data_IF_607511776511
#
_entry.id   IF_607511776511
#
_cell.length_a   1.000
_cell.length_b   1.000
_cell.length_c   1.000
_cell.angle_alpha   90.00
_cell.angle_beta   90.00
_cell.angle_gamma   90.00
#
_symmetry.space_group_name_H-M   'P 1'
#
loop_
_entity.id
_entity.type
_entity.pdbx_description
1 polymer ?
#
# COMPACT_ATOMS: atom_id res chain seq x y z
N UNK A 1 15.28 -12.57 -16.63
CA UNK A 1 15.22 -13.02 -17.70
C UNK A 1 16.06 -12.89 -18.82
N UNK A 2 16.24 -11.73 -19.07
CA UNK A 2 17.34 -10.97 -20.28
C UNK A 2 18.30 -12.26 -20.43
N UNK A 3 18.98 -11.95 -19.22
CA UNK A 3 20.40 -12.78 -19.36
C UNK A 3 20.48 -14.18 -19.46
N UNK A 4 19.17 -14.53 -19.50
CA UNK A 4 19.37 -16.54 -19.41
C UNK A 4 18.71 -16.63 -21.02
N UNK A 5 18.22 -15.71 -21.90
CA UNK A 5 17.61 -15.77 -23.17
C UNK A 5 18.71 -16.59 -23.72
N UNK A 6 20.19 -16.65 -23.82
CA UNK A 6 21.02 -17.09 -24.62
C UNK A 6 21.19 -18.68 -24.22
N UNK A 7 20.53 -19.01 -23.36
CA UNK A 7 20.46 -20.36 -22.81
C UNK A 7 19.61 -21.17 -23.02
N UNK A 8 19.85 -22.18 -24.16
CA UNK A 8 18.94 -23.86 -25.00
C UNK A 8 18.38 -24.00 -23.68
N UNK A 9 17.16 -24.74 -24.41
CA UNK A 9 16.71 -25.48 -23.65
C UNK A 9 15.93 -24.58 -22.65
N UNK A 10 15.32 -25.84 -21.55
CA UNK A 10 14.31 -25.19 -20.13
C UNK A 10 15.27 -24.45 -19.25
N UNK A 11 16.34 -24.44 -19.21
CA UNK A 11 17.35 -24.05 -18.06
C UNK A 11 16.98 -22.33 -18.42
N UNK A 12 16.60 -21.97 -19.25
CA UNK A 12 16.66 -20.45 -19.67
C UNK A 12 15.52 -19.67 -18.78
N UNK A 13 14.14 -20.59 -18.79
CA UNK A 13 12.95 -19.55 -17.29
C UNK A 13 13.31 -20.51 -16.23
N UNK A 14 14.05 -21.48 -16.08
CA UNK A 14 14.53 -22.22 -14.70
C UNK A 14 14.82 -21.48 -14.11
N UNK A 15 16.12 -20.88 -14.28
CA UNK A 15 17.11 -20.28 -13.35
C UNK A 15 16.43 -18.90 -13.11
N UNK A 16 15.89 -18.26 -13.98
CA UNK A 16 14.90 -16.87 -13.28
C UNK A 16 14.32 -17.02 -12.04
N UNK A 17 13.21 -18.56 -11.87
CA UNK A 17 12.65 -18.80 -11.16
C UNK A 17 13.13 -19.63 -9.96
N UNK A 18 14.51 -20.38 -10.23
CA UNK A 18 15.35 -20.57 -9.01
C UNK A 18 15.74 -19.38 -7.79
N UNK A 19 16.51 -18.22 -9.35
CA UNK A 19 16.78 -17.02 -8.03
C UNK A 19 15.87 -16.32 -7.32
N UNK A 20 13.89 -16.65 -7.21
CA UNK A 20 13.54 -15.73 -6.85
C UNK A 20 13.66 -16.80 -5.16
N UNK A 21 13.95 -17.71 -5.24
CA UNK A 21 14.23 -18.55 -3.54
C UNK A 21 15.53 -18.05 -2.87
N UNK A 22 16.12 -17.16 -3.42
CA UNK A 22 17.20 -16.75 -3.00
C UNK A 22 16.53 -15.90 -1.76
N UNK A 23 15.85 -14.78 -2.37
CA UNK A 23 15.33 -13.87 -1.15
C UNK A 23 14.24 -14.77 0.01
N UNK A 24 13.87 -15.53 -0.28
CA UNK A 24 12.42 -16.63 0.17
C UNK A 24 13.71 -17.29 1.42
N UNK A 25 14.56 -18.11 0.88
CA UNK A 25 15.82 -18.49 1.59
C UNK A 25 16.19 -17.62 2.84
N UNK A 26 16.68 -16.57 2.38
CA UNK A 26 17.37 -15.80 3.70
C UNK A 26 16.20 -15.17 4.85
N UNK A 27 14.84 -15.37 3.84
CA UNK A 27 13.65 -14.88 5.39
C UNK A 27 13.27 -16.07 6.02
N UNK A 28 13.40 -17.11 5.34
CA UNK A 28 13.01 -18.67 5.96
C UNK A 28 13.97 -19.14 6.66
N UNK A 29 15.47 -18.88 6.70
CA UNK A 29 16.13 -18.91 7.36
C UNK A 29 16.66 -18.27 8.63
N UNK A 30 16.41 -16.68 8.17
CA UNK A 30 16.94 -15.29 9.33
C UNK A 30 15.86 -15.72 10.29
N UNK A 31 14.29 -16.14 9.94
CA UNK A 31 13.24 -15.98 10.79
C UNK A 31 13.12 -17.14 12.30
N UNK A 32 14.18 -17.95 12.45
CA UNK A 32 14.96 -18.63 12.97
C UNK A 32 15.56 -18.43 14.19
N UNK A 33 16.32 -16.85 14.09
CA UNK A 33 16.63 -16.22 14.91
C UNK A 33 16.28 -14.73 15.43
N UNK A 34 14.81 -14.84 14.66
CA UNK A 34 13.87 -13.12 15.44
C UNK A 34 13.55 -14.08 16.86
N UNK A 35 13.19 -13.11 18.01
CA UNK A 35 12.29 -13.05 18.88
C UNK A 35 10.80 -13.24 18.33
N UNK A 36 10.13 -13.81 19.05
CA UNK A 36 8.57 -13.62 19.44
C UNK A 36 8.17 -12.11 19.48
N UNK A 37 6.87 -11.75 18.88
CA UNK A 37 6.34 -10.46 19.53
C UNK A 37 6.37 -10.17 20.96
N UNK A 38 6.63 -9.54 21.21
CA UNK A 38 6.35 -9.44 23.02
C UNK A 38 4.83 -9.07 23.19
N UNK A 39 3.75 -8.41 22.33
CA UNK A 39 2.40 -8.46 22.35
C UNK A 39 1.94 -10.16 21.68
N UNK A 40 2.63 -10.69 21.44
CA UNK A 40 1.88 -12.00 21.13
C UNK A 40 2.34 -12.91 22.02
N UNK A 41 3.06 -12.85 22.85
CA UNK A 41 3.56 -13.63 23.65
C UNK A 41 2.68 -13.42 25.16
N UNK A 42 2.58 -11.86 25.12
CA UNK A 42 1.38 -11.42 26.40
C UNK A 42 0.28 -11.82 25.87
N UNK A 43 -0.09 -12.19 24.96
CA UNK A 43 -1.56 -12.62 23.94
C UNK A 43 -1.86 -14.03 24.44
N UNK A 44 -0.73 -14.41 24.48
CA UNK A 44 -0.43 -15.96 24.70
C UNK A 44 -0.68 -16.00 27.06
N UNK A 45 -0.37 -15.42 27.38
CA UNK A 45 -0.24 -15.47 29.15
C UNK A 45 1.51 -15.91 29.31
N UNK A 46 1.87 -15.42 28.19
CA UNK A 46 3.97 -15.69 28.26
C UNK A 46 4.32 -14.31 28.95
N UNK A 47 4.17 -13.70 30.10
CA UNK A 47 4.31 -12.40 30.02
C UNK A 47 5.89 -12.20 30.59
N UNK A 48 6.57 -13.09 30.92
CA UNK A 48 7.96 -13.46 31.46
C UNK A 48 9.09 -13.48 29.84
N UNK A 49 8.59 -14.00 29.30
CA UNK A 49 9.32 -13.80 27.87
C UNK A 49 8.71 -12.56 27.84
N UNK A 50 8.02 -11.85 27.35
CA UNK A 50 7.28 -10.70 26.89
C UNK A 50 8.57 -9.65 27.64
N UNK A 51 8.85 -9.83 28.87
CA UNK A 51 9.51 -8.67 29.32
C UNK A 51 10.87 -8.73 29.12
N UNK A 52 11.25 -10.35 28.97
CA UNK A 52 12.61 -10.37 29.02
C UNK A 52 13.01 -10.22 27.28
N UNK A 53 12.11 -9.94 26.76
CA UNK A 53 12.13 -9.54 24.65
C UNK A 53 12.48 -7.96 24.75
N UNK A 54 11.56 -7.41 26.05
CA UNK A 54 11.50 -6.08 25.85
C UNK A 54 12.72 -5.36 26.86
N UNK A 55 13.41 -5.69 27.55
CA UNK A 55 14.63 -5.41 28.49
C UNK A 55 15.39 -5.59 27.54
N UNK A 56 15.53 -6.75 26.68
CA UNK A 56 17.09 -7.19 25.78
C UNK A 56 16.96 -5.90 24.66
N UNK A 57 15.53 -5.52 23.91
CA UNK A 57 15.68 -4.51 23.04
C UNK A 57 15.55 -3.26 23.02
N UNK A 58 14.61 -2.71 24.27
CA UNK A 58 14.27 -1.73 24.65
C UNK A 58 14.55 -1.04 26.27
N UNK A 59 14.77 -1.98 26.57
CA UNK A 59 15.72 -1.97 28.19
C UNK A 59 17.05 -2.13 28.52
N UNK A 60 18.15 -2.00 27.60
CA UNK A 60 19.27 -1.68 27.60
C UNK A 60 19.84 -3.12 28.10
N UNK A 61 18.76 -4.52 28.66
CA UNK A 61 19.21 -5.39 29.34
C UNK A 61 18.43 -5.10 30.59
N UNK A 62 17.97 -4.02 31.47
CA UNK A 62 17.20 -4.14 32.52
C UNK A 62 15.90 -4.60 32.84
N UNK A 63 15.27 -5.10 33.39
CA UNK A 63 14.02 -5.32 33.55
C UNK A 63 13.26 -4.02 34.34
N UNK A 64 13.67 -3.65 34.75
CA UNK A 64 13.07 -2.16 35.40
C UNK A 64 13.30 -1.10 35.11
N UNK A 65 13.70 -1.02 33.80
CA UNK A 65 14.04 0.45 32.78
C UNK A 65 12.82 0.73 32.14
N UNK A 66 12.36 2.15 32.58
CA UNK A 66 10.89 3.25 32.77
C UNK A 66 10.08 2.49 31.30
N UNK A 67 10.95 2.40 30.41
CA UNK A 67 10.23 2.00 29.03
C UNK A 67 9.44 0.62 28.94
N UNK A 68 10.12 -0.23 29.65
CA UNK A 68 9.64 -1.70 29.28
C UNK A 68 8.40 -1.49 30.41
N UNK A 69 8.55 -1.09 31.67
CA UNK A 69 7.33 -0.68 32.33
C UNK A 69 5.84 -0.23 31.67
N UNK A 70 6.55 0.80 31.30
CA UNK A 70 5.58 1.34 30.27
C UNK A 70 4.72 0.31 29.30
N UNK A 71 5.74 0.12 28.46
CA UNK A 71 5.38 -0.51 27.37
C UNK A 71 4.17 -1.93 27.83
N UNK A 72 4.77 -2.31 29.19
CA UNK A 72 4.13 -3.72 29.55
C UNK A 72 2.85 -3.34 29.81
N UNK A 73 2.98 -2.15 30.78
CA UNK A 73 1.14 -2.16 31.21
C UNK A 73 -0.12 -1.15 30.03
N UNK A 74 1.12 -0.34 29.01
CA UNK A 74 0.17 -0.48 27.58
C UNK A 74 -0.10 -1.70 27.09
N UNK A 75 0.44 -2.52 27.11
CA UNK A 75 -0.08 -3.60 26.69
C UNK A 75 -1.19 -4.58 27.78
N UNK A 76 -0.95 -4.53 28.47
CA UNK A 76 -1.60 -5.47 29.31
C UNK A 76 -2.96 -4.69 29.69
N UNK A 77 -3.18 -3.48 29.50
CA UNK A 77 -4.45 -2.38 29.49
C UNK A 77 -4.94 -2.94 27.89
N UNK A 78 -4.32 -2.78 26.86
CA UNK A 78 -4.68 -2.76 25.58
C UNK A 78 -5.71 -4.44 25.12
N UNK A 79 -4.72 -5.29 26.11
CA UNK A 79 -5.37 -6.64 26.02
C UNK A 79 -6.32 -7.34 27.01
N UNK A 80 -6.63 -5.98 28.16
CA UNK A 80 -7.79 -6.12 28.66
C UNK A 80 -8.79 -5.52 28.45
N UNK A 81 -8.55 -4.45 27.76
CA UNK A 81 -9.71 -3.65 25.98
C UNK A 81 -10.33 -4.59 25.36
N UNK A 82 -9.55 -5.64 25.05
CA UNK A 82 -9.18 -6.30 24.02
C UNK A 82 -9.71 -7.73 23.96
N UNK A 83 -10.45 -7.62 25.84
CA UNK A 83 -11.17 -9.28 25.49
C UNK A 83 -12.27 -9.53 24.24
N UNK A 84 -12.44 -8.70 23.50
CA UNK A 84 -13.35 -8.65 22.57
C UNK A 84 -13.14 -9.55 21.21
N UNK A 85 -13.39 -10.93 21.30
CA UNK A 85 -13.31 -12.10 20.46
C UNK A 85 -12.32 -12.64 19.82
N UNK A 86 -11.58 -13.25 20.54
CA UNK A 86 -10.37 -13.88 19.61
C UNK A 86 -10.82 -15.30 18.55
N UNK A 87 -12.30 -14.86 18.07
CA UNK A 87 -12.92 -15.78 17.32
C UNK A 87 -12.58 -14.89 16.13
N UNK A 88 -10.95 -16.02 15.23
CA UNK A 88 -10.60 -15.61 13.79
C UNK A 88 -11.75 -15.36 12.90
N UNK A 89 -12.69 -15.95 12.88
CA UNK A 89 -13.80 -15.45 12.07
C UNK A 89 -14.85 -14.69 11.76
N UNK A 90 -14.81 -13.85 13.27
CA UNK A 90 -16.31 -12.61 13.29
C UNK A 90 -15.56 -11.78 13.25
N UNK A 91 -15.86 -10.90 11.61
CA UNK A 91 -15.42 -10.03 11.25
C UNK A 91 -16.52 -8.63 11.54
N UNK A 92 -17.64 -8.97 12.38
CA UNK A 92 -18.84 -8.31 12.38
C UNK A 92 -18.38 -6.88 13.26
N UNK A 93 -17.36 -6.86 13.60
CA UNK A 93 -16.72 -5.32 14.63
C UNK A 93 -16.47 -4.40 13.51
N UNK A 94 -16.15 -4.92 12.36
CA UNK A 94 -15.54 -4.06 10.93
C UNK A 94 -16.44 -3.35 10.76
N UNK A 95 -18.18 -3.79 10.49
CA UNK A 95 -19.69 -3.29 10.01
C UNK A 95 -20.05 -3.05 10.84
N UNK A 96 -19.99 -3.10 12.29
CA UNK A 96 -20.74 -2.80 13.40
C UNK A 96 -21.37 -1.10 13.85
N UNK A 97 -19.90 -0.14 13.55
CA UNK A 97 -20.35 1.16 14.09
C UNK A 97 -20.03 1.58 12.72
N UNK A 98 -20.39 2.91 12.72
CA UNK A 98 -20.42 4.07 11.48
C UNK A 98 -19.35 4.20 11.28
N UNK A 99 -18.65 4.39 12.40
CA UNK A 99 -17.22 4.50 12.58
C UNK A 99 -16.13 3.20 11.32
N UNK A 100 -16.28 2.22 12.02
CA UNK A 100 -15.87 0.79 11.62
C UNK A 100 -16.19 0.86 9.88
N UNK A 101 -17.50 0.97 9.53
CA UNK A 101 -17.64 0.93 8.60
C UNK A 101 -17.19 1.63 7.51
N UNK A 102 -16.87 3.50 7.70
CA UNK A 102 -16.22 4.36 6.87
C UNK A 102 -14.48 4.05 7.06
N UNK A 103 -14.04 3.32 7.94
CA UNK A 103 -12.54 2.80 7.67
C UNK A 103 -12.74 1.66 6.91
N UNK A 104 -13.60 0.44 6.52
CA UNK A 104 -13.61 -0.29 6.31
C UNK A 104 -13.83 0.10 4.40
N UNK A 105 -14.59 1.18 4.11
CA UNK A 105 -14.68 2.04 2.50
C UNK A 105 -13.39 2.21 2.71
N UNK A 106 -12.22 3.41 3.54
CA UNK A 106 -10.90 3.21 3.14
C UNK A 106 -10.38 2.25 2.63
N UNK A 107 -10.36 0.93 3.35
CA UNK A 107 -9.62 0.22 3.23
C UNK A 107 -9.52 -0.61 1.90
N UNK A 108 -11.02 -0.89 1.73
CA UNK A 108 -11.70 -1.66 0.51
C UNK A 108 -10.80 -0.81 -0.63
N UNK A 109 -11.49 0.54 -0.65
CA UNK A 109 -11.01 1.56 -1.68
C UNK A 109 -9.52 1.53 -1.97
N UNK A 110 -8.70 1.51 -0.86
CA UNK A 110 -6.65 1.50 -0.84
C UNK A 110 -6.51 0.25 -1.67
N UNK A 111 -7.15 -0.82 -1.29
CA UNK A 111 -7.09 -2.37 -2.00
C UNK A 111 -7.19 -2.14 -3.45
N UNK A 112 -8.23 -1.97 -3.52
CA UNK A 112 -9.09 -2.50 -5.04
C UNK A 112 -8.49 -1.35 -5.99
N UNK A 113 -8.51 -0.08 -5.26
CA UNK A 113 -7.48 1.37 -6.69
C UNK A 113 -6.42 1.03 -6.74
N UNK A 114 -5.36 0.36 -5.84
CA UNK A 114 -4.01 -0.36 -6.14
C UNK A 114 -4.03 -0.82 -7.28
N UNK A 115 -5.40 -1.89 -7.18
CA UNK A 115 -5.29 -2.47 -8.43
C UNK A 115 -5.65 -2.60 -9.71
N UNK A 116 -6.62 -1.46 -9.61
CA UNK A 116 -7.34 -1.22 -10.88
C UNK A 116 -7.24 0.01 -11.56
N UNK A 117 -6.22 0.55 -11.33
CA UNK A 117 -5.63 1.89 -11.24
C UNK A 117 -4.52 1.76 -12.81
N UNK A 118 -4.52 0.73 -13.45
CA UNK A 118 -3.98 0.32 -14.03
C UNK A 118 -2.29 -0.36 -14.17
N UNK A 119 -1.89 -0.45 -12.84
CA UNK A 119 -0.77 -0.94 -12.31
C UNK A 119 -0.55 -1.98 -12.97
N UNK A 120 -1.46 -3.06 -12.39
CA UNK A 120 -1.73 -4.62 -12.64
C UNK A 120 -1.64 -5.08 -14.17
N UNK A 121 -1.71 -3.69 -14.93
CA UNK A 121 -1.96 -3.81 -16.63
C UNK A 121 -0.84 -3.60 -16.78
N UNK A 122 0.16 -2.68 -16.56
CA UNK A 122 1.44 -2.16 -16.89
C UNK A 122 2.53 -3.10 -15.97
N UNK A 123 2.18 -4.02 -15.03
CA UNK A 123 3.25 -4.85 -14.81
C UNK A 123 3.41 -6.52 -15.20
N UNK A 124 2.37 -6.80 -15.76
CA UNK A 124 1.37 -7.88 -15.99
C UNK A 124 1.84 -7.75 -17.84
N UNK A 125 1.30 -7.05 -18.16
CA UNK A 125 0.90 -6.99 -20.02
C UNK A 125 2.02 -5.75 -20.77
N UNK A 126 2.94 -5.58 -19.94
CA UNK A 126 4.05 -4.32 -20.34
C UNK A 126 4.20 -4.69 -21.69
N UNK A 127 4.78 -6.34 -22.20
CA UNK A 127 5.12 -6.88 -23.06
C UNK A 127 3.99 -6.52 -24.52
N UNK A 128 2.95 -6.85 -24.24
CA UNK A 128 1.47 -6.57 -24.98
C UNK A 128 1.30 -5.08 -25.26
N UNK A 129 1.81 -3.85 -24.24
CA UNK A 129 1.33 -2.23 -24.44
C UNK A 129 2.47 -1.77 -25.66
N UNK A 130 3.98 -2.32 -25.34
CA UNK A 130 4.98 -2.91 -26.22
C UNK A 130 4.48 -2.95 -27.47
N UNK A 131 4.31 -4.19 -27.99
CA UNK A 131 3.28 -4.60 -29.05
C UNK A 131 2.50 -3.69 -29.71
N UNK A 132 1.73 -2.53 -28.79
CA UNK A 132 0.72 -1.83 -29.40
C UNK A 132 1.45 -0.72 -30.02
N UNK A 133 2.28 -0.83 -29.42
CA UNK A 133 3.30 0.42 -29.63
C UNK A 133 4.73 0.28 -30.88
N UNK A 134 4.14 -0.42 -31.56
CA UNK A 134 4.79 -1.10 -32.83
C UNK A 134 6.27 -1.69 -32.12
N UNK A 135 6.62 -2.33 -30.96
CA UNK A 135 7.73 -2.87 -30.63
C UNK A 135 7.64 -4.31 -30.78
N UNK A 136 7.95 -4.89 -31.68
CA UNK A 136 7.57 -6.59 -32.43
C UNK A 136 8.94 -7.14 -31.72
N UNK A 137 10.33 -6.23 -31.67
CA UNK A 137 11.54 -7.31 -30.90
C UNK A 137 11.56 -7.82 -29.39
N UNK A 138 11.32 -9.09 -29.32
CA UNK A 138 11.30 -9.42 -27.66
C UNK A 138 12.36 -8.95 -26.67
N UNK A 139 13.41 -8.89 -27.60
CA UNK A 139 14.77 -8.62 -26.92
C UNK A 139 14.76 -7.25 -26.33
N UNK A 140 14.12 -6.03 -27.04
CA UNK A 140 13.65 -5.14 -27.14
C UNK A 140 12.44 -5.13 -25.42
N UNK A 141 11.88 -5.72 -25.81
CA UNK A 141 10.68 -5.83 -24.64
C UNK A 141 11.74 -6.20 -23.67
N UNK A 142 11.93 -7.39 -23.36
CA UNK A 142 12.37 -7.84 -21.83
C UNK A 142 13.72 -6.55 -21.72
N UNK A 143 14.60 -6.22 -22.32
CA UNK A 143 14.97 -5.05 -21.75
C UNK A 143 14.27 -3.95 -21.18
N UNK A 144 13.34 -3.65 -21.76
CA UNK A 144 12.57 -2.30 -21.23
C UNK A 144 12.05 -2.70 -19.91
N UNK A 145 11.53 -3.99 -19.88
CA UNK A 145 10.62 -4.62 -18.77
C UNK A 145 11.66 -4.16 -17.46
N UNK A 146 12.83 -4.84 -17.94
CA UNK A 146 14.18 -4.83 -16.92
C UNK A 146 14.66 -3.67 -16.76
N UNK A 147 14.38 -2.53 -17.01
CA UNK A 147 14.82 -0.80 -16.95
C UNK A 147 13.24 -0.55 -16.13
N UNK A 148 12.43 -0.53 -16.39
CA UNK A 148 10.84 -0.41 -15.99
C UNK A 148 10.71 -0.50 -14.24
N UNK A 149 11.25 -2.09 -13.89
CA UNK A 149 11.35 -2.07 -12.38
C UNK A 149 12.76 -1.33 -11.47
N UNK A 150 13.55 -0.95 -12.00
CA UNK A 150 14.28 -0.12 -11.41
C UNK A 150 13.53 1.26 -10.78
N UNK A 151 12.94 1.57 -12.34
CA UNK A 151 12.28 3.27 -11.92
C UNK A 151 11.11 3.39 -11.15
N UNK A 152 10.31 2.00 -10.98
CA UNK A 152 9.63 2.13 -10.15
C UNK A 152 9.88 1.78 -8.61
N UNK A 153 11.16 1.48 -8.45
CA UNK A 153 12.23 1.09 -7.06
C UNK A 153 12.26 2.64 -6.44
N UNK A 154 13.12 3.03 -7.72
CA UNK A 154 13.26 4.76 -6.91
C UNK A 154 12.28 5.41 -6.75
N UNK A 155 11.09 5.75 -7.87
CA UNK A 155 10.05 6.15 -7.64
C UNK A 155 9.26 6.29 -5.97
N UNK A 156 9.25 4.72 -5.63
CA UNK A 156 8.65 4.09 -4.05
C UNK A 156 9.70 4.77 -3.18
N UNK A 157 10.98 4.99 -3.35
CA UNK A 157 12.03 4.96 -2.13
C UNK A 157 11.71 6.73 -2.22
N UNK A 158 11.34 7.68 -3.19
CA UNK A 158 10.87 9.14 -3.13
C UNK A 158 9.90 9.07 -2.98
N UNK A 159 8.82 8.32 -3.07
CA UNK A 159 7.65 8.32 -2.33
C UNK A 159 7.42 8.56 -1.02
N UNK A 160 8.07 7.36 -0.54
CA UNK A 160 8.52 6.82 1.34
C UNK A 160 9.46 8.27 1.67
N UNK A 161 10.27 8.69 1.17
CA UNK A 161 11.09 9.97 1.78
C UNK A 161 9.47 10.99 2.07
N UNK A 162 8.95 11.18 0.87
CA UNK A 162 8.04 12.47 0.90
C UNK A 162 6.59 12.26 1.72
N UNK A 163 6.21 11.33 2.14
CA UNK A 163 5.03 10.90 2.81
C UNK A 163 4.41 11.71 4.12
N UNK A 164 5.77 11.92 4.66
CA UNK A 164 6.00 12.80 6.22
C UNK A 164 5.69 14.00 5.40
N UNK A 165 6.55 14.55 4.49
CA UNK A 165 6.36 15.40 4.20
C UNK A 165 5.06 16.40 3.41
N UNK A 166 4.01 15.85 2.98
CA UNK A 166 3.19 16.52 2.28
C UNK A 166 1.71 15.54 2.76
N UNK A 167 2.17 14.41 3.19
CA UNK A 167 0.77 14.03 3.78
C UNK A 167 0.07 12.58 2.70
N UNK A 168 -0.47 11.33 3.17
CA UNK A 168 -0.93 11.03 2.46
C UNK A 168 -2.44 11.12 1.41
N UNK A 169 -3.39 12.25 1.82
CA UNK A 169 -4.27 12.45 0.97
C UNK A 169 -3.96 12.71 -0.60
N UNK A 170 -3.03 14.01 -0.27
CA UNK A 170 -2.35 14.90 -1.46
C UNK A 170 -1.61 14.13 -2.19
N UNK A 171 -0.80 13.54 -1.68
CA UNK A 171 0.35 12.67 -2.67
C UNK A 171 -0.45 11.17 -3.06
N UNK A 172 -1.60 10.31 -2.73
CA UNK A 172 -2.43 9.86 -3.58
C UNK A 172 -3.45 10.80 -4.38
N UNK A 173 -4.05 11.91 -3.87
CA UNK A 173 -4.97 12.71 -5.36
C UNK A 173 -3.80 13.07 -6.41
N UNK A 174 -2.95 13.75 -6.44
CA UNK A 174 -1.99 13.95 -6.94
C UNK A 174 -1.31 12.64 -8.20
N UNK A 175 -1.03 11.51 -7.11
CA UNK A 175 -0.33 10.57 -8.01
C UNK A 175 -1.82 10.08 -8.94
N UNK A 176 -2.65 10.05 -8.72
CA UNK A 176 -4.05 9.82 -9.57
C UNK A 176 -4.62 10.14 -10.31
N UNK A 177 -4.53 11.47 -10.33
CA UNK A 177 -5.03 12.09 -11.63
C UNK A 177 -3.28 12.23 -12.59
N UNK A 178 -2.24 12.32 -11.82
CA UNK A 178 -1.13 12.01 -12.73
C UNK A 178 -1.10 11.30 -13.64
N UNK A 179 -1.23 9.92 -12.91
CA UNK A 179 -1.54 8.70 -13.31
C UNK A 179 -2.87 9.02 -14.61
N UNK A 180 -4.12 9.12 -14.56
CA UNK A 180 -4.98 9.27 -15.42
C UNK A 180 -4.30 10.05 -16.50
N UNK A 181 -3.65 11.17 -16.27
CA UNK A 181 -3.05 12.09 -17.41
C UNK A 181 -2.13 11.05 -18.09
N UNK A 182 -1.23 10.34 -18.14
CA UNK A 182 -0.19 9.36 -18.25
C UNK A 182 -0.87 8.66 -19.34
N UNK A 183 -1.88 7.78 -18.63
CA UNK A 183 -3.30 6.96 -19.76
C UNK A 183 -3.75 7.56 -20.93
N UNK A 184 -3.88 8.76 -20.71
CA UNK A 184 -4.45 9.70 -22.05
C UNK A 184 -3.40 10.03 -22.74
N UNK A 185 -2.43 10.34 -22.24
CA UNK A 185 -1.30 10.29 -23.57
C UNK A 185 -0.74 8.94 -24.13
N UNK A 186 -0.68 8.17 -23.35
CA UNK A 186 -0.79 6.75 -23.87
C UNK A 186 -1.79 6.47 -24.71
N UNK A 187 -3.00 6.67 -24.27
CA UNK A 187 -4.26 6.41 -25.66
C UNK A 187 -4.30 7.15 -27.19
N UNK A 188 -3.98 8.55 -26.45
CA UNK A 188 -3.63 9.32 -27.90
C UNK A 188 -2.57 8.70 -29.04
N UNK A 189 -1.21 8.70 -28.29
CA UNK A 189 0.05 8.61 -29.12
C UNK A 189 0.07 6.40 -29.32
N UNK A 190 -0.90 5.83 -28.87
CA UNK A 190 -1.11 4.46 -29.28
C UNK A 190 -1.72 4.26 -30.54
N UNK A 191 -2.33 5.47 -30.66
CA UNK A 191 -3.46 5.29 -31.32
C UNK A 191 -2.22 5.98 -32.90
N UNK A 192 -1.71 6.76 -32.85
CA UNK A 192 -0.95 7.53 -33.69
C UNK A 192 -0.07 6.48 -33.78
N UNK A 193 0.66 5.68 -33.14
CA UNK A 193 1.72 4.73 -33.29
C UNK A 193 1.27 3.14 -34.05
N UNK A 194 -0.47 3.03 -34.21
CA UNK A 194 -1.20 1.88 -34.80
C UNK A 194 -1.36 2.14 -35.95
N UNK A 195 -2.01 3.62 -36.16
CA UNK A 195 -2.09 3.93 -37.61
C UNK A 195 -0.54 4.11 -38.66
N UNK A 196 0.37 4.62 -37.83
CA UNK A 196 1.59 5.08 -38.49
C UNK A 196 2.58 3.92 -37.85
N UNK A 197 3.00 2.93 -38.70
CA UNK A 197 3.94 1.82 -37.91
C UNK A 197 5.21 2.70 -37.93
N UNK A 198 5.62 3.33 -39.08
CA UNK A 198 6.74 4.33 -39.14
C UNK A 198 7.63 5.31 -38.09
N UNK A 199 6.38 5.37 -37.58
CA UNK A 199 6.34 6.42 -36.22
C UNK A 199 6.72 6.45 -35.40
N UNK A 200 8.63 6.40 -35.42
CA UNK A 200 9.37 6.10 -34.23
C UNK A 200 8.83 6.88 -33.11
N UNK A 201 8.53 8.09 -33.00
CA UNK A 201 8.41 9.26 -32.39
C UNK A 201 7.12 8.96 -31.66
N UNK A 202 6.08 8.35 -31.81
CA UNK A 202 5.10 8.20 -31.09
C UNK A 202 5.47 6.70 -30.42
N UNK A 203 6.00 5.77 -31.17
CA UNK A 203 6.41 4.80 -30.02
C UNK A 203 7.35 5.14 -29.09
N UNK A 204 8.03 6.03 -29.07
CA UNK A 204 9.13 6.48 -27.90
C UNK A 204 8.00 7.31 -26.81
N UNK A 205 7.05 8.06 -27.58
CA UNK A 205 6.46 8.81 -26.23
C UNK A 205 6.08 7.33 -25.64
N UNK A 206 4.85 6.74 -26.41
CA UNK A 206 4.41 6.05 -25.49
C UNK A 206 5.12 5.07 -24.50
N UNK A 207 6.23 4.64 -24.54
CA UNK A 207 7.09 3.71 -23.67
C UNK A 207 7.52 5.42 -22.32
N UNK A 208 7.82 6.29 -23.03
CA UNK A 208 8.16 7.17 -21.95
C UNK A 208 7.55 7.70 -20.74
N UNK A 209 5.86 7.47 -21.62
CA UNK A 209 4.98 7.45 -20.48
C UNK A 209 4.29 6.32 -20.18
N UNK A 210 4.80 4.99 -20.24
CA UNK A 210 4.74 3.96 -19.56
C UNK A 210 5.65 3.84 -17.76
N UNK A 211 7.00 4.68 -18.30
CA UNK A 211 7.97 4.80 -17.38
C UNK A 211 7.42 6.10 -16.37
N UNK A 212 7.32 7.08 -16.80
CA UNK A 212 6.95 8.08 -16.06
C UNK A 212 5.41 7.84 -15.39
N UNK A 213 4.58 7.05 -15.81
CA UNK A 213 3.13 6.06 -15.23
C UNK A 213 3.92 5.31 -13.89
N UNK A 214 4.80 4.54 -14.38
CA UNK A 214 5.09 3.44 -13.13
C UNK A 214 5.76 3.96 -12.26
N UNK A 215 6.59 5.18 -12.56
CA UNK A 215 7.47 6.28 -11.24
C UNK A 215 6.07 6.97 -10.86
N UNK A 216 5.40 7.69 -11.66
CA UNK A 216 4.59 8.13 -10.19
C UNK A 216 3.58 7.64 -9.70
N UNK A 217 2.97 6.31 -10.11
CA UNK A 217 2.39 5.38 -9.24
C UNK A 217 2.96 4.73 -8.53
N UNK A 218 4.16 4.23 -8.56
CA UNK A 218 5.05 3.82 -7.13
C UNK A 218 5.50 4.91 -6.02
N UNK A 219 5.71 6.35 -6.79
CA UNK A 219 6.02 7.15 -6.36
C UNK A 219 4.49 7.70 -4.86
N UNK A 220 3.36 7.41 -5.58
CA UNK A 220 2.07 7.99 -4.42
C UNK A 220 1.45 6.66 -4.01
N UNK A 221 1.51 5.79 -4.79
CA UNK A 221 1.00 4.54 -4.30
C UNK A 221 1.63 3.34 -3.22
N UNK A 222 2.68 2.77 -4.03
CA UNK A 222 3.60 1.84 -3.54
C UNK A 222 3.75 1.38 -1.87
N UNK A 223 4.01 3.14 -1.43
CA UNK A 223 4.48 2.81 0.10
C UNK A 223 3.05 3.34 0.71
N UNK A 224 2.05 4.01 0.05
CA UNK A 224 0.82 4.45 0.99
C UNK A 224 -0.02 3.22 1.41
N UNK A 225 -0.42 2.45 0.50
CA UNK A 225 -1.17 1.49 -0.15
C UNK A 225 -1.06 0.46 1.61
N UNK A 226 -0.25 -0.08 1.96
CA UNK A 226 0.16 -0.68 3.22
C UNK A 226 -0.29 -0.28 4.24
N UNK A 227 0.62 1.35 4.90
CA UNK A 227 0.87 1.86 5.48
C UNK A 227 -0.35 3.12 6.27
N UNK A 228 -1.56 3.31 4.79
CA UNK A 228 -3.15 4.19 4.87
C UNK A 228 -3.56 3.13 5.51
N UNK A 229 -3.22 1.49 4.94
CA UNK A 229 -4.52 0.53 5.57
C UNK A 229 -3.94 0.48 7.31
N UNK A 230 -2.96 0.42 7.68
CA UNK A 230 -2.52 0.20 8.34
C UNK A 230 -2.94 1.53 9.71
N UNK A 231 -2.96 2.69 9.35
CA UNK A 231 -3.04 3.64 9.96
C UNK A 231 -4.84 4.22 10.03
N UNK A 232 -5.35 3.72 9.43
CA UNK A 232 -6.79 3.89 9.14
C UNK A 232 -7.84 2.66 10.34
N UNK A 233 -6.97 1.63 10.72
CA UNK A 233 -7.64 0.84 11.27
C UNK A 233 -7.43 1.01 12.83
N UNK A 234 -8.10 0.44 13.67
CA UNK A 234 -8.07 0.62 14.97
C UNK A 234 -6.97 -1.14 15.18
N UNK A 235 -6.13 -0.76 16.49
CA UNK A 235 -5.35 -2.09 16.71
C UNK A 235 -6.21 -2.99 16.73
N UNK A 236 -6.98 -3.73 17.55
CA UNK A 236 -7.86 -4.23 17.61
C UNK A 236 -8.69 -4.92 16.62
N UNK A 237 -8.86 -4.96 15.50
CA UNK A 237 -9.67 -4.59 13.76
C UNK A 237 -8.63 -4.81 12.80
N UNK A 238 -7.36 -4.34 13.30
CA UNK A 238 -6.21 -3.65 12.48
C UNK A 238 -5.77 -5.56 11.58
N UNK A 239 -5.84 -6.35 12.43
CA UNK A 239 -5.49 -7.82 11.88
C UNK A 239 -6.59 -8.29 10.13
N UNK A 240 -7.73 -8.31 10.89
CA UNK A 240 -9.00 -8.73 10.04
C UNK A 240 -9.25 -7.87 9.10
N UNK A 241 -9.18 -6.53 9.58
CA UNK A 241 -9.53 -5.10 8.14
C UNK A 241 -8.17 -5.35 7.02
N UNK A 242 -6.86 -5.17 7.50
CA UNK A 242 -5.90 -5.53 6.60
C UNK A 242 -6.13 -6.77 5.89
N UNK A 243 -6.39 -8.72 6.50
CA UNK A 243 -7.28 -9.33 5.76
C UNK A 243 -7.84 -9.49 4.35
N UNK A 244 -9.02 -8.43 4.92
CA UNK A 244 -9.97 -8.35 3.89
C UNK A 244 -9.57 -7.44 3.07
N UNK A 245 -8.82 -6.38 3.20
CA UNK A 245 -8.13 -5.70 2.43
C UNK A 245 -7.18 -6.15 1.46
N UNK A 246 -6.47 -7.55 1.87
CA UNK A 246 -5.15 -7.89 0.65
C UNK A 246 -6.50 -9.18 0.01
N UNK A 247 -7.30 -10.15 0.59
CA UNK A 247 -8.25 -10.51 -0.28
C UNK A 247 -9.22 -10.01 -1.14
N UNK A 248 -9.46 -8.52 -1.01
CA UNK A 248 -10.46 -7.42 -2.12
C UNK A 248 -9.34 -7.05 -3.18
N UNK A 249 -8.13 -6.84 -2.65
CA UNK A 249 -6.66 -6.39 -3.26
C UNK A 249 -6.39 -7.94 -4.75
N UNK A 250 -6.80 -9.23 -3.91
CA UNK A 250 -6.41 -10.01 -5.02
C UNK A 250 -7.64 -10.45 -5.74
N UNK A 251 -8.39 -10.51 -5.21
CA UNK A 251 -10.07 -10.44 -6.19
C UNK A 251 -9.83 -9.28 -7.53
N UNK A 252 -9.51 -8.15 -6.89
CA UNK A 252 -9.63 -7.11 -7.59
C UNK A 252 -8.21 -7.25 -9.20
N UNK A 253 -6.94 -7.49 -8.44
CA UNK A 253 -5.88 -8.19 -9.14
C UNK A 253 -6.25 -9.15 -10.24
N UNK A 254 -7.11 -10.30 -10.02
CA UNK A 254 -7.59 -11.37 -10.56
C UNK A 254 -8.46 -10.92 -11.79
N UNK A 255 -9.14 -9.93 -11.69
CA UNK A 255 -10.45 -9.13 -12.46
C UNK A 255 -9.79 -9.07 -13.80
N UNK A 256 -8.95 -7.86 -13.04
CA UNK A 256 -8.10 -7.12 -13.48
C UNK A 256 -7.16 -8.04 -15.12
N UNK A 257 -6.78 -8.50 -14.18
CA UNK A 257 -5.11 -9.97 -15.29
C UNK A 257 -6.12 -10.78 -16.04
N UNK A 258 -7.23 -10.63 -15.71
CA UNK A 258 -8.33 -12.07 -16.71
C UNK A 258 -9.02 -11.58 -17.78
N UNK A 259 -9.12 -10.42 -17.40
CA UNK A 259 -10.33 -9.19 -18.12
C UNK A 259 -8.98 -8.92 -19.11
N UNK A 260 -7.90 -8.35 -19.03
CA UNK A 260 -6.78 -7.53 -19.75
C UNK A 260 -6.11 -8.47 -20.97
N UNK A 261 -6.26 -9.41 -21.39
CA UNK A 261 -6.43 -10.78 -22.41
C UNK A 261 -7.06 -9.97 -23.40
N UNK A 262 -8.16 -10.76 -23.50
CA UNK A 262 -9.36 -10.23 -24.18
C UNK A 262 -10.01 -9.02 -24.69
N UNK A 263 -9.23 -8.03 -23.35
CA UNK A 263 -9.31 -6.29 -24.09
C UNK A 263 -8.19 -5.83 -24.88
N UNK A 264 -7.05 -6.55 -24.70
CA UNK A 264 -6.00 -5.86 -25.84
C UNK A 264 -6.52 -6.71 -26.90
N UNK A 265 -6.87 -7.80 -27.33
CA UNK A 265 -6.86 -8.39 -28.26
C UNK A 265 -8.50 -7.73 -29.22
N UNK A 266 -9.53 -7.37 -28.83
CA UNK A 266 -11.00 -6.88 -28.98
C UNK A 266 -10.58 -5.49 -28.82
N UNK A 267 -10.34 -4.66 -28.42
CA UNK A 267 -10.42 -3.11 -28.16
C UNK A 267 -9.24 -2.08 -28.14
N UNK A 268 -7.95 -3.24 -27.77
CA UNK A 268 -6.48 -2.36 -28.45
C UNK A 268 -6.33 -1.53 -27.37
N UNK A 269 -5.90 -0.48 -28.38
CA UNK A 269 -5.51 0.97 -27.37
C UNK A 269 -6.48 1.45 -26.65
N UNK A 270 -8.14 1.22 -26.49
CA UNK A 270 -9.02 2.10 -25.99
C UNK A 270 -9.04 1.76 -25.35
N UNK A 271 -8.58 0.25 -24.86
CA UNK A 271 -8.70 -0.25 -23.22
C UNK A 271 -7.98 0.80 -22.36
N UNK A 272 -7.01 1.73 -22.58
CA UNK A 272 -6.39 2.49 -21.82
C UNK A 272 -7.43 3.77 -21.23
N UNK A 273 -8.52 3.83 -21.92
CA UNK A 273 -9.78 4.79 -21.69
C UNK A 273 -10.25 4.61 -20.55
N UNK A 274 -10.63 3.07 -20.15
CA UNK A 274 -11.04 2.52 -18.72
C UNK A 274 -10.22 3.32 -17.53
N UNK A 275 -8.93 2.96 -18.01
CA UNK A 275 -8.19 3.38 -17.41
C UNK A 275 -8.24 5.22 -16.26
N UNK A 276 -7.96 5.79 -17.77
CA UNK A 276 -8.40 7.76 -17.44
C UNK A 276 -9.45 7.84 -16.62
N UNK A 277 -10.41 6.63 -16.98
CA UNK A 277 -11.81 7.62 -16.28
C UNK A 277 -12.12 6.92 -15.00
N UNK A 278 -11.37 5.36 -15.02
CA UNK A 278 -11.62 4.81 -13.46
C UNK A 278 -10.53 5.94 -12.50
N UNK A 279 -9.49 6.06 -12.92
CA UNK A 279 -8.67 6.88 -12.27
C UNK A 279 -9.27 8.54 -11.73
N UNK A 280 -10.06 8.80 -12.62
CA UNK A 280 -10.86 10.10 -12.08
C UNK A 280 -11.74 9.79 -11.10
N UNK A 281 -12.47 8.32 -11.16
CA UNK A 281 -13.37 8.55 -10.10
C UNK A 281 -12.51 7.91 -8.74
N UNK A 282 -11.64 7.07 -9.08
CA UNK A 282 -10.92 6.83 -7.57
C UNK A 282 -10.56 8.33 -7.25
N UNK A 283 -9.61 9.32 -8.09
CA UNK A 283 -9.72 10.50 -7.51
C UNK A 283 -10.92 11.28 -6.69
N UNK A 284 -11.99 11.49 -7.44
CA UNK A 284 -12.95 11.57 -6.70
C UNK A 284 -13.66 10.83 -5.31
N UNK A 285 -13.70 9.46 -5.50
CA UNK A 285 -13.36 9.11 -4.33
C UNK A 285 -12.55 9.13 -2.62
N UNK A 286 -11.53 9.20 -3.77
CA UNK A 286 -10.46 9.52 -2.38
C UNK A 286 -10.57 10.86 -1.79
N UNK A 287 -11.27 11.99 -2.80
CA UNK A 287 -11.62 13.15 -2.15
C UNK A 287 -12.25 13.81 -1.07
N UNK A 288 -13.76 12.92 -1.45
CA UNK A 288 -14.68 12.77 -0.72
C UNK A 288 -15.11 11.85 0.28
N UNK A 289 -13.75 10.70 0.33
CA UNK A 289 -14.09 10.02 1.62
C UNK A 289 -12.77 9.95 2.25
N UNK A 290 -11.70 10.04 1.58
CA UNK A 290 -9.91 9.41 2.38
C UNK A 290 -9.93 10.44 3.44
N UNK A 291 -9.89 9.84 4.87
CA UNK A 291 -9.28 11.63 5.51
C UNK A 291 -7.46 11.70 5.32
N UNK A 292 -7.37 12.78 5.77
CA UNK A 292 -5.56 12.95 6.30
C UNK A 292 -5.29 12.25 7.47
N UNK A 293 -4.47 11.57 7.11
CA UNK A 293 -3.87 10.54 8.55
C UNK A 293 -2.76 11.65 9.08
N UNK A 294 -1.81 12.04 7.90
CA UNK A 294 -0.73 12.73 8.30
C UNK A 294 -1.00 12.98 10.24
N UNK A 295 0.44 12.89 10.39
CA UNK A 295 0.81 13.97 12.16
C UNK A 295 -0.40 13.36 13.00
N UNK A 296 -1.01 12.44 13.39
CA UNK A 296 -2.54 11.97 13.85
C UNK A 296 -2.18 10.62 14.74
N UNK A 297 -2.42 10.76 16.01
CA UNK A 297 -2.06 9.62 16.68
C UNK A 297 -3.40 8.91 16.36
N UNK A 298 -3.54 7.09 16.87
CA UNK A 298 -4.89 6.46 16.57
C UNK A 298 -6.04 7.01 16.99
N UNK A 299 -5.62 7.32 18.87
CA UNK A 299 -6.90 8.09 19.15
C UNK A 299 -7.28 8.82 18.63
N UNK A 300 -6.91 9.83 18.04
CA UNK A 300 -7.08 11.43 17.07
C UNK A 300 -7.53 10.35 16.16
N UNK A 301 -7.57 9.39 15.62
CA UNK A 301 -8.07 9.08 14.47
C UNK A 301 -9.48 8.42 14.53
N UNK A 302 -9.68 8.11 15.92
CA UNK A 302 -10.73 7.79 16.03
C UNK A 302 -11.45 8.61 16.17
N UNK A 303 -11.61 9.73 16.77
CA UNK A 303 -12.00 11.15 16.89
C UNK A 303 -12.68 11.44 15.18
N UNK A 304 -11.53 11.75 14.35
CA UNK A 304 -11.85 12.22 13.09
C UNK A 304 -12.85 11.02 12.36
N UNK A 305 -13.05 9.71 12.84
CA UNK A 305 -13.83 8.80 12.05
C UNK A 305 -15.02 8.95 13.13
N UNK A 306 -15.35 8.94 14.14
CA UNK A 306 -16.23 9.49 14.59
C UNK A 306 -17.12 11.00 13.78
N UNK A 307 -16.23 11.75 13.50
CA UNK A 307 -16.94 12.81 13.22
C UNK A 307 -17.76 13.00 12.34
N UNK A 308 -18.73 14.21 12.66
CA UNK A 308 -19.96 14.16 10.77
C UNK A 308 -19.48 13.33 9.54
N UNK A 309 -18.00 14.99 9.47
CA UNK A 309 -17.42 14.34 8.11
C UNK A 309 -15.85 14.58 8.61
N UNK A 310 -15.72 13.12 8.18
CA UNK A 310 -14.35 12.36 8.88
C UNK A 310 -13.48 13.41 8.04
N UNK A 311 -13.32 13.65 6.43
CA UNK A 311 -12.76 14.65 5.83
C UNK A 311 -12.03 15.90 5.85
N UNK A 312 -13.23 16.74 6.62
CA UNK A 312 -13.24 17.97 6.81
C UNK A 312 -12.47 18.27 8.64
N UNK A 313 -12.55 17.28 9.43
CA UNK A 313 -12.23 17.06 10.65
C UNK A 313 -10.32 16.60 10.22
N UNK A 314 -10.18 15.91 9.11
CA UNK A 314 -8.86 15.26 9.11
C UNK A 314 -7.81 16.98 8.55
N UNK A 315 -8.56 17.89 8.00
CA UNK A 315 -7.96 18.94 7.52
C UNK A 315 -8.07 20.23 8.56
N UNK A 316 -8.68 20.31 9.89
CA UNK A 316 -8.77 21.12 10.40
C UNK A 316 -6.84 21.37 11.02
N UNK A 317 -6.58 22.64 11.29
CA UNK A 317 -5.11 22.29 11.94
C UNK A 317 -5.33 22.39 13.40
N UNK A 318 -4.60 21.30 13.79
CA UNK A 318 -4.15 21.42 15.15
C UNK A 318 -4.56 22.75 15.82
N UNK A 319 -5.31 22.99 17.00
CA UNK A 319 -5.02 24.28 17.81
C UNK A 319 -4.15 23.68 18.81
N UNK A 320 -3.24 24.18 18.91
CA UNK A 320 -1.67 23.85 19.97
C UNK A 320 -2.41 24.00 21.51
N UNK A 321 -3.46 24.68 21.43
CA UNK A 321 -4.07 24.69 23.00
C UNK A 321 -5.35 23.13 23.32
N UNK A 322 -5.29 22.45 22.02
CA UNK A 322 -5.96 21.55 22.35
C UNK A 322 -5.31 20.25 22.64
N UNK A 323 -4.01 20.04 21.84
CA UNK A 323 -2.90 19.18 22.45
C UNK A 323 -2.30 19.46 23.63
N UNK A 324 -2.35 20.99 23.93
CA UNK A 324 -1.74 21.04 25.71
C UNK A 324 -2.91 20.60 26.88
N UNK A 325 -4.39 20.66 25.82
CA UNK A 325 -5.53 20.22 26.98
C UNK A 325 -5.15 18.97 27.30
N UNK A 326 -4.52 17.71 25.62
CA UNK A 326 -4.43 16.83 26.31
C UNK A 326 -3.59 16.29 27.21
N UNK A 327 -2.39 17.00 26.69
CA UNK A 327 -1.37 16.68 27.81
C UNK A 327 -1.50 16.87 29.12
N UNK A 328 -2.05 17.93 29.35
CA UNK A 328 -2.51 18.06 30.75
C UNK A 328 -3.76 17.45 31.56
N UNK A 329 -4.70 16.57 30.53
CA UNK A 329 -5.40 15.55 31.26
C UNK A 329 -4.61 14.78 31.92
N UNK A 330 -3.71 14.20 30.77
CA UNK A 330 -2.80 12.73 31.15
C UNK A 330 -1.90 12.92 32.43
N UNK A 331 -1.33 14.66 32.28
CA UNK A 331 -0.70 14.75 33.71
C UNK A 331 -1.49 15.24 34.98
N UNK A 332 -2.80 15.03 35.16
CA UNK A 332 -3.76 15.32 36.19
C UNK A 332 -4.53 13.79 36.10
N UNK A 333 -4.52 13.24 35.57
CA UNK A 333 -4.74 11.32 36.00
C UNK A 333 -3.55 11.04 36.54
N UNK A 334 -2.28 10.89 35.95
CA UNK A 334 -0.61 10.50 36.85
C UNK A 334 -0.56 11.37 38.57
N UNK A 335 -1.38 12.51 38.51
CA UNK A 335 -1.04 13.26 39.31
C UNK A 335 -1.99 12.73 40.91
N UNK A 336 -3.11 12.38 40.28
CA UNK A 336 -4.51 11.93 41.32
C UNK A 336 -4.24 10.55 41.55
N UNK A 337 -3.20 9.77 41.47
CA UNK A 337 -3.07 8.09 41.94
C UNK A 337 -2.30 8.39 42.88
N UNK A 338 -1.46 9.30 43.40
CA UNK A 338 -0.31 9.25 44.66
C UNK A 338 -1.17 9.39 45.65
#
# INVERSE_FOLDING_TARGET
>A
MYGCRTIDGNASWRIPIWCQLISSGFVAIGIWWLPESPRWLMAQDNADEAIKVLARYHGEGSIDHPMVTLQLKEMQQQIGLNDSDKRWWDYSELVKTHSARRRLICVLGMACFGQLSGNSVTSYYLPEMLLNAGIVSEQRQLLMNGIYSPICFVGAIAGARYTDNWGRRPLLLYSIVFCSVCFAIITGTSKLATQDTTNVTAANTVIAFIYIFGFVYSFGWTALQSMYIAETLPTSTRAKGTAIGNFSSSVASTIIQYSSGPAFENIHYYFYLVFVFWDLVEAAIIYFYFPETKDRTLEELAEVFEAPNPVQRSLEKRDATTVLRTLRVDTTIVKGEV
#
